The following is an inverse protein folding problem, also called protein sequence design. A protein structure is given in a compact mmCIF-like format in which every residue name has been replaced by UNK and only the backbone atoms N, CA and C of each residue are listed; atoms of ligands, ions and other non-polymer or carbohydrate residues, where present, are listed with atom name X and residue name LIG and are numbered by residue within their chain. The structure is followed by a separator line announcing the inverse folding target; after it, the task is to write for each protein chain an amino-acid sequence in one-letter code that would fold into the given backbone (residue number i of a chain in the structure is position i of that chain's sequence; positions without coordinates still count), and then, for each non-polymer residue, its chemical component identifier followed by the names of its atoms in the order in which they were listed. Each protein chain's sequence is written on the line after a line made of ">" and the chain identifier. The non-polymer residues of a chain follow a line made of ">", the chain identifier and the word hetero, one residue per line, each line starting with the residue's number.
data_IF_663022617078
#
_entry.id   IF_663022617078
#
_cell.length_a   1.000
_cell.length_b   1.000
_cell.length_c   1.000
_cell.angle_alpha   90.00
_cell.angle_beta   90.00
_cell.angle_gamma   90.00
#
_symmetry.space_group_name_H-M   'P 1'
#
loop_
_entity.id
_entity.type
_entity.pdbx_description
1 polymer ?
#
# COMPACT_ATOMS: atom_id res chain seq x y z
N UNK A 1 2.61 6.26 -15.45
CA UNK A 1 2.99 4.99 -14.35
C UNK A 1 4.40 5.16 -13.50
N UNK A 2 4.29 4.89 -12.58
CA UNK A 2 5.29 5.45 -11.15
C UNK A 2 6.57 4.47 -11.47
N UNK A 3 6.47 3.31 -11.92
CA UNK A 3 7.33 2.31 -11.95
C UNK A 3 6.94 1.09 -12.90
N UNK A 4 7.54 0.67 -13.61
CA UNK A 4 7.25 -0.09 -14.37
C UNK A 4 6.92 -1.88 -13.60
N UNK A 5 7.89 -1.75 -12.15
CA UNK A 5 7.74 -3.06 -11.47
C UNK A 5 6.75 -2.81 -10.36
N UNK A 6 5.58 -1.74 -11.13
CA UNK A 6 4.22 -2.06 -9.67
C UNK A 6 3.46 -2.80 -10.39
N UNK A 7 3.01 -3.61 -9.75
CA UNK A 7 2.00 -4.70 -9.72
C UNK A 7 0.15 -4.29 -9.36
N UNK A 8 0.21 -3.70 -8.70
CA UNK A 8 -0.86 -3.43 -7.92
C UNK A 8 -0.89 -1.79 -7.22
N UNK A 9 -1.81 -1.10 -7.41
CA UNK A 9 -1.64 0.39 -7.03
C UNK A 9 -3.25 0.40 -6.19
N UNK A 10 -3.97 0.47 -5.29
CA UNK A 10 -5.41 0.56 -4.87
C UNK A 10 -5.29 1.37 -3.71
N UNK A 11 -6.42 2.44 -3.09
CA UNK A 11 -6.84 2.99 -2.03
C UNK A 11 -7.94 1.79 -1.39
N UNK A 12 -7.55 1.74 -0.07
CA UNK A 12 -8.13 0.42 0.48
C UNK A 12 -8.99 1.43 1.95
N UNK A 13 -10.48 1.31 1.81
CA UNK A 13 -11.04 1.80 3.13
C UNK A 13 -11.10 1.62 4.41
N UNK A 14 -11.54 2.19 5.34
CA UNK A 14 -11.10 1.78 6.74
C UNK A 14 -11.95 0.26 6.92
N UNK A 15 -13.05 0.10 6.54
CA UNK A 15 -13.83 -1.47 6.18
C UNK A 15 -12.65 -2.84 5.20
N UNK A 16 -11.27 -2.53 5.02
CA UNK A 16 -10.96 -3.35 4.12
C UNK A 16 -11.26 -3.52 3.13
N UNK A 17 -11.54 -2.65 2.23
CA UNK A 17 -12.30 -2.81 0.73
C UNK A 17 -11.67 -1.58 -0.26
N UNK A 18 -11.45 -2.19 -1.37
CA UNK A 18 -11.06 -1.45 -2.27
C UNK A 18 -12.07 -0.29 -2.83
N UNK A 19 -11.71 0.97 -2.95
CA UNK A 19 -12.71 2.01 -3.13
C UNK A 19 -11.90 2.60 -4.95
N UNK A 20 -10.71 2.39 -4.96
CA UNK A 20 -9.77 2.94 -5.99
C UNK A 20 -8.79 1.74 -6.87
N UNK A 21 -8.44 2.38 -7.93
CA UNK A 21 -7.02 1.86 -8.73
C UNK A 21 -7.55 0.15 -8.60
N UNK A 22 -6.62 -0.91 -8.54
CA UNK A 22 -6.32 -2.04 -8.53
C UNK A 22 -5.04 -2.70 -9.46
N UNK A 23 -4.95 -3.95 -10.03
CA UNK A 23 -3.75 -5.10 -10.53
C UNK A 23 -3.25 -4.19 -12.01
N UNK A 24 -2.48 -3.42 -11.98
CA UNK A 24 -1.56 -3.57 -13.32
C UNK A 24 -2.01 -4.27 -14.41
N UNK A 25 -2.50 -4.03 -16.04
CA UNK A 25 -3.18 -4.62 -16.75
C UNK A 25 -1.81 -6.00 -17.28
N UNK A 26 -2.75 -6.85 -17.01
CA UNK A 26 -2.39 -8.12 -17.54
C UNK A 26 -1.38 -9.24 -16.45
N UNK A 27 -1.47 -8.33 -15.68
CA UNK A 27 -0.68 -8.81 -14.14
C UNK A 27 -1.34 -9.61 -13.57
N UNK A 28 -1.09 -11.25 -13.28
CA UNK A 28 -1.78 -12.23 -12.70
C UNK A 28 -1.50 -11.67 -10.81
N UNK A 29 -2.95 -11.63 -10.05
CA UNK A 29 -2.45 -11.60 -8.54
C UNK A 29 -1.64 -13.08 -7.89
N UNK A 30 -1.33 -12.82 -7.27
CA UNK A 30 -0.42 -13.76 -6.65
C UNK A 30 -1.53 -14.29 -5.41
N UNK A 31 -2.33 -14.26 -5.21
CA UNK A 31 -3.43 -14.34 -3.82
C UNK A 31 -4.45 -14.31 -4.75
N UNK A 32 -5.50 -15.43 -4.23
CA UNK A 32 -6.73 -15.17 -3.97
C UNK A 32 -7.78 -14.44 -3.76
N UNK A 33 -9.04 -14.15 -4.80
CA UNK A 33 -10.39 -13.53 -3.88
C UNK A 33 -10.19 -13.15 -2.21
N UNK A 34 -10.30 -14.07 -1.91
CA UNK A 34 -10.87 -14.47 -0.27
C UNK A 34 -9.64 -13.87 0.68
N UNK A 35 -8.04 -14.39 -0.28
CA UNK A 35 -6.94 -13.74 0.56
C UNK A 35 -6.67 -12.63 0.27
N UNK A 36 -6.98 -11.65 -0.96
CA UNK A 36 -6.94 -10.61 -1.16
C UNK A 36 -7.77 -10.14 -0.16
N UNK A 37 -8.95 -10.27 -0.01
CA UNK A 37 -10.25 -9.44 0.95
C UNK A 37 -9.19 -9.47 2.83
N UNK A 38 -8.54 -10.84 2.89
CA UNK A 38 -8.12 -10.70 4.62
C UNK A 38 -6.91 -10.01 4.18
N UNK A 39 -6.33 -9.75 3.10
CA UNK A 39 -5.04 -8.84 3.02
C UNK A 39 -5.25 -7.75 3.42
N UNK A 40 -6.31 -6.85 2.56
CA UNK A 40 -6.81 -5.56 3.02
C UNK A 40 -7.51 -5.31 4.02
N UNK A 41 -8.13 -6.27 4.70
CA UNK A 41 -8.65 -6.39 6.58
C UNK A 41 -7.50 -5.89 7.34
N UNK A 42 -6.34 -7.10 7.09
CA UNK A 42 -5.07 -6.66 7.84
C UNK A 42 -4.45 -5.39 8.13
N UNK A 43 -4.84 -4.75 6.74
CA UNK A 43 -4.20 -3.19 6.01
C UNK A 43 -4.84 -2.81 6.78
N UNK A 44 -5.94 -2.63 6.87
CA UNK A 44 -6.43 -1.49 7.30
C UNK A 44 -6.70 -1.52 8.71
N UNK A 45 -6.87 -2.73 9.68
CA UNK A 45 -6.36 -2.56 10.85
C UNK A 45 -5.33 -2.18 11.38
N UNK A 46 -4.44 -2.79 10.03
CA UNK A 46 -3.18 -2.29 10.98
C UNK A 46 -2.37 -0.65 11.02
N UNK A 47 -3.35 0.21 9.93
CA UNK A 47 -3.29 1.38 9.60
C UNK A 47 -3.82 1.97 10.72
N UNK A 48 -4.96 1.11 11.40
CA UNK A 48 -5.83 2.43 12.61
C UNK A 48 -5.06 1.91 14.05
N UNK A 49 -4.20 0.71 14.30
CA UNK A 49 -3.47 0.61 15.03
C UNK A 49 -2.34 1.62 15.29
N UNK A 50 -1.45 1.55 14.42
CA UNK A 50 -0.43 2.15 14.12
C UNK A 50 -1.20 3.88 14.56
N UNK A 51 -2.17 4.14 14.60
CA UNK A 51 -2.36 5.65 14.73
C UNK A 51 -2.37 5.73 16.58
N UNK A 52 -2.88 4.82 16.90
CA UNK A 52 -2.90 5.05 18.53
C UNK A 52 -1.45 5.90 18.93
N UNK A 53 -0.53 5.70 18.16
CA UNK A 53 0.91 6.04 18.61
C UNK A 53 1.21 7.42 17.56
N UNK A 54 0.11 8.29 16.96
CA UNK A 54 0.39 9.42 15.89
C UNK A 54 0.72 10.56 16.69
N UNK A 55 0.59 10.18 18.23
CA UNK A 55 0.56 12.22 18.94
C UNK A 55 1.81 11.72 19.66
N UNK A 56 1.69 10.69 20.10
CA UNK A 56 3.40 10.47 20.72
C UNK A 56 4.97 10.38 19.61
N UNK A 57 4.55 9.79 18.77
CA UNK A 57 5.46 9.22 17.40
C UNK A 57 5.43 10.15 15.65
N UNK A 58 4.32 11.20 16.14
CA UNK A 58 4.12 11.69 14.96
C UNK A 58 3.24 10.54 13.80
N UNK A 59 2.57 10.87 12.84
CA UNK A 59 2.00 10.53 12.02
C UNK A 59 2.58 9.60 11.10
N UNK A 60 2.51 8.40 10.76
CA UNK A 60 2.89 7.21 9.77
C UNK A 60 3.24 8.09 8.67
N UNK A 61 3.84 8.25 7.64
CA UNK A 61 4.29 8.46 6.26
C UNK A 61 4.30 7.55 5.43
N UNK A 62 4.79 6.02 6.04
CA UNK A 62 4.55 5.14 4.63
C UNK A 62 5.10 3.89 5.76
N UNK A 63 4.37 2.53 5.31
CA UNK A 63 4.92 1.55 6.09
C UNK A 63 5.39 0.64 4.95
N UNK A 64 6.20 -0.29 5.30
CA UNK A 64 7.00 -0.87 3.65
C UNK A 64 7.11 -2.39 4.40
N UNK A 65 7.02 -3.41 3.89
CA UNK A 65 6.89 -4.96 4.31
C UNK A 65 8.19 -5.72 2.50
N UNK A 66 8.98 -6.06 2.66
CA UNK A 66 10.23 -6.64 1.66
C UNK A 66 9.31 -8.12 2.19
N UNK A 67 8.87 -8.17 1.31
CA UNK A 67 8.89 -10.38 1.19
C UNK A 67 9.66 -10.87 -0.18
N UNK A 68 9.36 -11.94 0.21
CA UNK A 68 10.06 -12.76 -1.06
C UNK A 68 10.02 -12.11 -2.39
N UNK A 69 8.58 -12.68 -2.71
CA UNK A 69 8.05 -12.07 -3.74
C UNK A 69 7.48 -10.66 -4.32
N UNK A 70 7.34 -9.86 -3.33
CA UNK A 70 6.33 -9.09 -3.49
C UNK A 70 7.29 -7.77 -2.38
N UNK A 71 7.27 -6.59 -2.90
CA UNK A 71 7.54 -4.98 -1.89
C UNK A 71 5.87 -3.96 -1.83
N UNK A 72 5.84 -4.53 -0.42
CA UNK A 72 4.56 -3.72 -0.40
C UNK A 72 4.30 -2.59 0.48
N UNK A 73 4.05 -1.46 -0.11
CA UNK A 73 4.06 0.09 0.57
C UNK A 73 2.52 0.25 0.77
N UNK A 74 2.66 0.78 1.94
CA UNK A 74 1.18 1.23 2.24
C UNK A 74 1.04 3.19 2.84
N UNK A 75 0.93 3.79 2.49
CA UNK A 75 1.00 4.98 3.31
C UNK A 75 -0.77 5.72 3.45
N UNK A 76 -0.65 6.16 4.36
CA UNK A 76 -2.05 6.82 4.84
C UNK A 76 -2.69 8.25 4.33
N UNK A 77 -4.25 8.20 3.72
CA UNK A 77 -4.60 9.29 2.77
C UNK A 77 -5.57 9.41 3.98
N UNK A 78 -5.37 10.46 4.96
CA UNK A 78 -7.24 10.62 5.60
C UNK A 78 -7.55 9.28 6.52
N UNK A 79 -8.56 8.86 6.44
CA UNK A 79 -8.66 7.56 6.80
C UNK A 79 -8.52 6.44 6.12
N UNK A 80 -8.40 6.59 5.31
CA UNK A 80 -7.69 5.67 3.61
C UNK A 80 -6.32 4.91 3.71
N UNK A 81 -5.86 4.06 2.83
CA UNK A 81 -4.31 4.21 3.08
C UNK A 81 -4.50 3.64 1.32
N UNK A 82 -3.71 4.30 0.87
CA UNK A 82 -2.82 3.61 -0.23
C UNK A 82 -1.96 2.35 -0.40
N UNK A 83 -2.53 1.61 -0.99
CA UNK A 83 -1.65 0.31 -1.03
C UNK A 83 -0.86 0.00 -2.18
N UNK A 84 0.36 -0.26 -2.00
CA UNK A 84 1.42 -0.23 -3.57
C UNK A 84 1.74 -2.10 -3.07
N UNK A 85 1.68 -2.88 -4.44
CA UNK A 85 2.48 -3.29 -4.37
C UNK A 85 3.49 -3.65 -5.69
N UNK A 86 4.96 -4.24 -5.44
CA UNK A 86 5.47 -4.23 -6.59
C UNK A 86 6.43 -5.42 -6.19
N UNK A 87 7.22 -5.52 -7.68
CA UNK A 87 8.22 -7.12 -7.69
C UNK A 87 9.04 -6.81 -6.72
N UNK A 88 9.12 -7.85 -5.92
CA UNK A 88 10.41 -7.44 -4.93
C UNK A 88 11.88 -6.95 -5.02
N UNK A 89 12.06 -6.80 -6.87
CA UNK A 89 13.19 -6.63 -7.35
C UNK A 89 13.19 -5.06 -7.35
N UNK A 90 12.06 -4.08 -7.01
CA UNK A 90 11.51 -2.61 -7.23
C UNK A 90 13.00 -2.65 -6.09
N UNK A 91 13.19 -0.70 -6.37
CA UNK A 91 14.06 0.09 -5.20
C UNK A 91 12.98 0.53 -4.21
N UNK A 92 13.00 -0.22 -3.10
CA UNK A 92 12.33 -0.25 -1.69
C UNK A 92 13.30 1.36 -1.53
N UNK A 93 14.18 1.53 -1.59
CA UNK A 93 15.32 2.77 -1.25
C UNK A 93 14.71 4.10 -1.70
N UNK A 94 13.82 3.98 -2.96
CA UNK A 94 13.38 5.29 -3.97
C UNK A 94 12.11 5.13 -4.27
N UNK A 95 11.33 4.08 -4.00
CA UNK A 95 10.24 3.80 -4.75
C UNK A 95 9.08 4.53 -3.43
N UNK A 96 9.17 4.20 -1.89
CA UNK A 96 8.69 5.15 -1.18
C UNK A 96 8.42 6.14 -1.39
N UNK A 97 9.56 7.24 -1.73
CA UNK A 97 9.85 8.59 -2.12
C UNK A 97 8.45 9.23 -2.90
N UNK A 98 9.16 8.35 -4.31
CA UNK A 98 8.34 9.06 -5.32
C UNK A 98 6.95 8.62 -5.08
N UNK A 99 5.63 7.74 -4.35
CA UNK A 99 5.17 7.35 -4.01
C UNK A 99 4.55 8.88 -3.44
N UNK A 100 5.42 9.30 -2.10
CA UNK A 100 4.72 10.47 -1.15
C UNK A 100 4.85 11.63 -2.18
N UNK A 101 5.85 11.97 -3.13
CA UNK A 101 6.09 13.25 -4.23
C UNK A 101 4.63 13.07 -4.72
N UNK A 102 4.39 12.04 -5.22
CA UNK A 102 3.39 12.11 -6.42
C UNK A 102 1.99 12.46 -5.66
N UNK A 103 1.74 11.89 -4.41
CA UNK A 103 0.85 12.14 -3.56
C UNK A 103 1.10 13.30 -2.55
N UNK A 104 1.59 14.10 -2.56
CA UNK A 104 1.93 15.34 -2.15
C UNK A 104 1.58 16.79 -2.99
N UNK A 105 1.95 16.65 -4.33
CA UNK A 105 1.16 17.14 -5.37
C UNK A 105 0.26 17.27 -6.27
N UNK A 106 -0.52 16.17 -5.33
CA UNK A 106 -2.06 16.39 -5.80
C UNK A 106 -3.00 16.85 -5.20
#
# INVERSE_FOLDING_TARGET
>A
NLDPLIRFAGVINPRGRRVAGGMKEGVKPLESEKDEEMLFMELALRVKMRQEFDKQLGKVKFAMSLREKVLAISVPIGDDVLYVAAESKADYKVLPEKILDIINKA
#
